data_IF_647402836867
#
_entry.id   IF_647402836867
#
_cell.length_a   1.000
_cell.length_b   1.000
_cell.length_c   1.000
_cell.angle_alpha   90.00
_cell.angle_beta   90.00
_cell.angle_gamma   90.00
#
_symmetry.space_group_name_H-M   'P 1'
#
loop_
_entity.id
_entity.type
_entity.pdbx_description
1 polymer ?
#
# COMPACT_ATOMS: atom_id res chain seq x y z
N UNK A 1 -28.35 -37.29 -23.22
CA UNK A 1 -26.94 -36.68 -24.08
C UNK A 1 -27.68 -35.30 -23.92
N UNK A 2 -28.41 -34.57 -24.25
CA UNK A 2 -28.99 -33.43 -24.54
C UNK A 2 -28.68 -32.54 -23.25
N UNK A 3 -29.40 -33.20 -22.36
CA UNK A 3 -29.57 -32.41 -21.20
C UNK A 3 -28.31 -32.82 -20.07
N UNK A 4 -27.19 -33.69 -20.70
CA UNK A 4 -26.30 -33.28 -19.76
C UNK A 4 -25.02 -32.51 -20.60
N UNK A 5 -24.85 -32.32 -21.43
CA UNK A 5 -24.75 -31.09 -22.07
C UNK A 5 -25.15 -29.74 -21.67
N UNK A 6 -26.42 -29.86 -21.38
CA UNK A 6 -26.81 -28.43 -21.10
C UNK A 6 -26.32 -28.18 -19.59
N UNK A 7 -26.42 -29.41 -19.04
CA UNK A 7 -25.79 -29.27 -17.47
C UNK A 7 -24.44 -29.14 -17.03
N UNK A 8 -23.40 -29.79 -18.16
CA UNK A 8 -21.98 -29.38 -18.56
C UNK A 8 -21.43 -27.88 -18.92
N UNK A 9 -22.50 -27.49 -19.79
CA UNK A 9 -22.70 -25.73 -20.49
C UNK A 9 -22.90 -25.08 -19.28
N UNK A 10 -23.66 -25.26 -18.05
CA UNK A 10 -23.97 -24.41 -17.19
C UNK A 10 -23.32 -24.27 -16.24
N UNK A 11 -22.38 -25.28 -16.00
CA UNK A 11 -20.92 -25.31 -15.21
C UNK A 11 -19.96 -24.77 -15.81
N UNK A 12 -19.62 -25.13 -16.68
CA UNK A 12 -18.80 -23.90 -17.00
C UNK A 12 -19.28 -22.58 -17.38
N UNK A 13 -20.47 -22.24 -17.55
CA UNK A 13 -20.79 -20.76 -17.21
C UNK A 13 -20.58 -20.39 -16.11
N UNK A 14 -20.69 -21.04 -15.00
CA UNK A 14 -20.24 -20.49 -13.47
C UNK A 14 -19.04 -20.96 -13.10
N UNK A 15 -18.07 -21.74 -13.96
CA UNK A 15 -16.58 -21.15 -13.60
C UNK A 15 -16.19 -19.78 -14.36
N UNK A 16 -17.35 -19.26 -15.36
CA UNK A 16 -16.26 -17.79 -16.08
C UNK A 16 -16.58 -16.89 -15.33
N UNK A 17 -17.24 -16.51 -13.82
CA UNK A 17 -17.32 -15.16 -13.33
C UNK A 17 -16.46 -15.19 -11.94
N UNK A 18 -15.36 -15.78 -12.07
CA UNK A 18 -14.44 -15.94 -10.88
C UNK A 18 -13.18 -15.00 -11.55
N UNK A 19 -13.50 -13.66 -10.56
CA UNK A 19 -12.03 -13.06 -10.92
C UNK A 19 -12.27 -11.71 -11.53
N UNK A 20 -13.48 -10.46 -11.05
CA UNK A 20 -13.47 -9.24 -11.58
C UNK A 20 -12.47 -8.82 -10.92
N UNK A 21 -11.12 -8.42 -11.44
CA UNK A 21 -10.53 -7.14 -10.68
C UNK A 21 -11.19 -6.12 -10.74
N UNK A 22 -10.92 -4.95 -10.04
CA UNK A 22 -11.72 -3.48 -9.71
C UNK A 22 -10.64 -2.73 -11.06
N UNK A 23 -12.06 -2.20 -11.58
CA UNK A 23 -10.81 -1.49 -13.43
C UNK A 23 -10.11 -0.25 -12.57
N UNK A 24 -8.83 0.26 -13.00
CA UNK A 24 -8.23 1.70 -12.85
C UNK A 24 -9.33 2.44 -14.02
N UNK A 25 -9.60 3.31 -13.28
CA UNK A 25 -10.59 4.09 -13.78
C UNK A 25 -10.94 5.93 -13.45
N UNK A 26 -10.32 5.97 -11.62
CA UNK A 26 -10.58 7.14 -11.50
C UNK A 26 -9.52 7.68 -11.69
N UNK A 27 -8.89 8.88 -11.98
CA UNK A 27 -8.30 9.82 -12.02
C UNK A 27 -7.07 9.69 -10.88
N UNK A 28 -7.21 8.93 -10.20
CA UNK A 28 -6.07 8.81 -9.40
C UNK A 28 -6.00 7.42 -9.10
N UNK A 29 -6.61 6.91 -9.30
CA UNK A 29 -6.45 5.73 -9.82
C UNK A 29 -5.13 5.34 -11.17
N UNK A 30 -5.34 6.23 -11.74
CA UNK A 30 -4.60 5.91 -13.35
C UNK A 30 -3.33 6.48 -12.46
N UNK A 31 -3.17 7.84 -12.14
CA UNK A 31 -2.23 8.50 -11.38
C UNK A 31 -1.32 7.37 -10.86
N UNK A 32 -1.83 6.70 -9.73
CA UNK A 32 -1.03 6.24 -8.80
C UNK A 32 -0.32 4.63 -9.94
N UNK A 33 -1.37 4.37 -10.83
CA UNK A 33 -0.96 3.07 -11.46
C UNK A 33 0.05 3.30 -12.61
N UNK A 34 0.09 4.37 -13.04
CA UNK A 34 1.00 5.26 -13.88
C UNK A 34 2.69 5.10 -13.23
N UNK A 35 2.67 6.03 -12.23
CA UNK A 35 3.82 5.75 -11.11
C UNK A 35 4.09 5.00 -10.81
N UNK A 36 3.62 3.94 -10.73
CA UNK A 36 3.79 2.26 -10.04
C UNK A 36 4.57 1.52 -11.39
N UNK A 37 4.43 1.40 -12.67
CA UNK A 37 4.43 0.68 -13.85
C UNK A 37 6.24 1.76 -14.12
N UNK A 38 5.84 3.56 -13.77
CA UNK A 38 7.16 4.04 -14.09
C UNK A 38 8.23 3.57 -13.18
N UNK A 39 8.42 3.52 -12.23
CA UNK A 39 9.00 2.69 -10.91
C UNK A 39 9.82 1.05 -11.35
N UNK A 40 8.80 0.81 -12.22
CA UNK A 40 9.03 -0.86 -12.42
C UNK A 40 8.53 -1.54 -11.68
N UNK A 41 7.28 -1.38 -11.53
CA UNK A 41 6.43 -2.42 -10.43
C UNK A 41 5.54 -2.98 -11.77
N UNK A 42 5.25 -4.30 -11.57
CA UNK A 42 4.27 -5.24 -11.91
C UNK A 42 2.21 -4.95 -11.13
N UNK A 43 1.68 -4.58 -11.96
CA UNK A 43 0.27 -3.94 -11.21
C UNK A 43 -0.58 -5.45 -11.75
N UNK A 44 -0.68 -6.65 -10.10
CA UNK A 44 -1.87 -7.74 -10.39
C UNK A 44 -3.20 -7.22 -10.30
N UNK A 45 -3.31 -6.27 -9.42
CA UNK A 45 -4.95 -5.96 -9.19
C UNK A 45 -4.88 -4.20 -8.72
N UNK A 46 -6.23 -3.88 -8.85
CA UNK A 46 -6.33 -2.41 -7.94
C UNK A 46 -7.49 -2.83 -6.98
N UNK A 47 -7.19 -2.55 -5.71
CA UNK A 47 -8.52 -3.04 -5.16
C UNK A 47 -9.08 -1.90 -4.48
N UNK A 48 -8.81 -0.99 -4.20
CA UNK A 48 -10.00 0.14 -3.79
C UNK A 48 -9.28 2.20 -3.66
N UNK A 49 -9.88 2.52 -3.84
CA UNK A 49 -9.82 3.45 -2.93
C UNK A 49 -9.32 3.41 -1.79
N UNK A 50 -8.88 3.54 -0.66
CA UNK A 50 -8.72 2.93 0.88
C UNK A 50 -9.33 3.88 1.17
N UNK A 51 -9.33 5.44 1.27
CA UNK A 51 -9.36 6.89 2.63
C UNK A 51 -9.40 7.85 1.43
N UNK A 52 -10.07 8.57 1.59
CA UNK A 52 -9.35 9.79 1.44
C UNK A 52 -9.83 10.69 2.98
N UNK A 53 -8.76 11.62 3.10
CA UNK A 53 -8.91 12.76 4.18
C UNK A 53 -7.97 13.88 3.93
N UNK A 54 -8.20 15.22 4.69
CA UNK A 54 -7.90 16.10 4.58
C UNK A 54 -6.43 15.96 5.33
N UNK A 55 -5.49 16.31 5.10
CA UNK A 55 -3.57 16.64 5.59
C UNK A 55 -3.48 17.69 6.92
N UNK A 56 -4.03 17.33 7.78
CA UNK A 56 -3.90 18.41 9.31
C UNK A 56 -2.56 17.97 9.88
N UNK A 57 -2.01 18.71 10.51
CA UNK A 57 -1.11 18.97 11.51
C UNK A 57 -1.73 17.78 12.91
N UNK A 58 -2.35 17.70 13.28
CA UNK A 58 -3.28 16.45 13.93
C UNK A 58 -3.23 14.95 13.60
N UNK A 59 -3.10 15.10 12.03
CA UNK A 59 -3.07 13.68 11.74
C UNK A 59 -1.66 13.57 11.81
N UNK A 60 -0.09 15.14 11.08
CA UNK A 60 0.87 14.54 11.45
C UNK A 60 1.26 14.27 13.01
N UNK A 61 1.05 14.39 13.54
CA UNK A 61 0.82 13.91 14.95
C UNK A 61 -0.20 13.06 15.67
N UNK A 62 -0.31 12.16 15.30
CA UNK A 62 -1.46 11.34 15.85
C UNK A 62 -0.95 9.82 15.03
N UNK A 63 -1.93 8.97 15.39
CA UNK A 63 -1.20 7.47 15.15
C UNK A 63 -2.60 6.93 14.14
N UNK A 64 -2.43 6.34 13.25
CA UNK A 64 -1.42 5.94 12.28
C UNK A 64 -0.61 6.88 11.80
N UNK A 65 -1.06 8.49 10.94
CA UNK A 65 -1.09 8.78 10.06
C UNK A 65 0.59 9.95 10.51
N UNK A 66 1.13 9.86 11.68
CA UNK A 66 2.36 10.17 11.95
C UNK A 66 3.32 9.05 11.25
N UNK A 67 3.10 7.40 11.52
CA UNK A 67 4.21 6.85 10.57
C UNK A 67 3.89 7.13 9.65
N UNK A 68 2.53 6.94 8.81
CA UNK A 68 2.84 6.72 7.39
C UNK A 68 3.30 7.93 6.76
N UNK A 69 3.28 9.23 7.17
CA UNK A 69 3.60 10.27 6.20
C UNK A 69 5.09 10.22 6.64
N UNK A 70 5.63 9.84 7.99
CA UNK A 70 7.13 9.72 8.15
C UNK A 70 7.63 8.53 7.50
N UNK A 71 6.85 8.15 6.88
CA UNK A 71 7.72 6.80 5.80
C UNK A 71 7.93 7.89 4.13
N UNK A 72 7.43 9.12 4.39
CA UNK A 72 7.86 9.77 2.85
C UNK A 72 9.15 10.43 3.07
N UNK A 73 9.78 10.40 2.17
CA UNK A 73 11.09 11.61 1.76
C UNK A 73 10.59 13.11 1.40
N UNK A 74 9.12 13.17 1.15
CA UNK A 74 8.59 14.73 0.43
C UNK A 74 8.79 15.25 1.99
N UNK A 75 8.58 16.60 2.05
CA UNK A 75 8.00 17.43 3.62
C UNK A 75 6.63 17.13 3.26
N UNK A 76 6.21 17.09 4.73
CA UNK A 76 4.55 16.41 4.47
C UNK A 76 3.84 18.11 4.52
N UNK A 77 4.66 19.22 5.08
CA UNK A 77 4.20 20.52 5.61
C UNK A 77 3.78 20.92 4.29
N UNK A 78 4.22 20.16 3.09
CA UNK A 78 3.74 21.41 1.64
C UNK A 78 2.30 20.77 0.76
N UNK A 79 1.83 19.74 2.17
CA UNK A 79 0.58 19.07 1.56
C UNK A 79 -0.40 19.53 2.98
N UNK A 80 -0.56 20.25 3.81
CA UNK A 80 -1.22 20.66 4.61
C UNK A 80 -2.12 21.19 4.19
N UNK A 81 -3.47 20.89 4.63
CA UNK A 81 -4.91 21.67 4.20
C UNK A 81 -5.47 21.20 2.87
N UNK A 82 -4.43 20.07 2.17
CA UNK A 82 -4.80 19.84 1.01
C UNK A 82 -5.52 18.27 1.12
N UNK A 83 -6.48 17.83 0.16
CA UNK A 83 -7.00 16.42 0.44
C UNK A 83 -6.32 15.41 -0.57
N UNK A 84 -5.81 14.05 -0.10
CA UNK A 84 -5.23 13.05 0.28
C UNK A 84 -5.54 11.97 -0.12
N UNK A 85 -5.47 11.17 -1.48
CA UNK A 85 -6.23 10.20 -1.86
C UNK A 85 -5.27 8.84 -1.78
N UNK A 86 -5.81 7.81 -1.11
CA UNK A 86 -5.28 6.54 -0.85
C UNK A 86 -5.71 5.67 -1.83
N UNK A 87 -5.17 5.34 -3.14
CA UNK A 87 -5.10 4.59 -4.10
C UNK A 87 -4.38 3.44 -3.57
N UNK A 88 -5.12 1.83 -3.71
CA UNK A 88 -4.34 0.62 -2.74
C UNK A 88 -4.32 -0.30 -4.13
N UNK A 89 -3.51 -0.60 -4.63
CA UNK A 89 -2.97 -2.06 -5.41
C UNK A 89 -1.65 -3.13 -4.79
N UNK A 90 -2.38 -4.25 -5.67
CA UNK A 90 -1.45 -5.49 -5.19
C UNK A 90 -0.16 -5.15 -6.79
N UNK A 91 0.97 -5.61 -6.26
CA UNK A 91 1.94 -5.36 -7.67
C UNK A 91 3.11 -6.41 -7.01
N UNK A 92 3.85 -6.68 -8.63
CA UNK A 92 4.64 -7.61 -8.61
C UNK A 92 6.18 -6.34 -8.59
N UNK A 93 7.47 -7.53 -8.91
CA UNK A 93 8.52 -6.45 -8.77
C UNK A 93 9.23 -6.14 -7.20
N UNK A 94 8.56 -6.17 -6.28
CA UNK A 94 9.01 -5.21 -5.11
C UNK A 94 10.07 -6.50 -4.29
N UNK A 95 10.48 -5.82 -3.20
CA UNK A 95 11.35 -6.42 -2.37
C UNK A 95 10.53 -7.05 -1.79
N UNK A 96 9.33 -7.05 -1.37
CA UNK A 96 8.59 -7.94 -0.43
C UNK A 96 7.73 -8.94 -0.91
N UNK A 97 7.91 -9.26 -2.47
CA UNK A 97 7.32 -10.26 -2.81
C UNK A 97 8.45 -11.83 -2.45
N UNK A 98 9.41 -11.28 -1.78
CA UNK A 98 10.16 -12.65 -1.36
C UNK A 98 10.12 -12.48 0.52
N UNK A 99 9.23 -11.92 1.17
CA UNK A 99 9.37 -11.36 2.20
C UNK A 99 9.00 -12.53 2.93
N UNK A 100 9.67 -12.76 4.62
CA UNK A 100 9.15 -13.49 5.75
C UNK A 100 9.62 -13.01 6.86
N UNK A 101 8.52 -13.45 7.69
CA UNK A 101 8.64 -13.02 9.13
C UNK A 101 10.08 -13.46 9.96
N UNK A 102 10.49 -12.99 10.65
CA UNK A 102 11.36 -13.98 11.88
C UNK A 102 10.88 -14.45 12.97
N UNK A 103 10.96 -15.81 13.38
CA UNK A 103 10.39 -16.18 14.41
C UNK A 103 11.47 -17.33 15.25
N UNK A 104 11.49 -17.18 15.88
CA UNK A 104 12.14 -18.54 17.21
C UNK A 104 11.38 -20.17 16.46
N UNK A 105 10.56 -19.77 16.34
CA UNK A 105 9.53 -20.95 16.40
C UNK A 105 9.46 -21.16 14.61
N UNK A 106 10.05 -21.85 14.09
CA UNK A 106 9.71 -22.28 12.25
C UNK A 106 8.18 -22.08 12.04
N UNK A 107 7.45 -22.78 12.46
CA UNK A 107 6.06 -22.98 12.51
C UNK A 107 5.38 -21.91 12.14
N UNK A 108 5.57 -20.55 13.22
CA UNK A 108 5.27 -19.31 13.06
C UNK A 108 5.67 -18.29 12.18
N UNK A 109 6.72 -18.98 11.04
CA UNK A 109 7.17 -18.07 10.12
C UNK A 109 6.16 -17.82 8.74
N UNK A 110 6.07 -16.12 8.39
CA UNK A 110 4.97 -15.83 7.78
C UNK A 110 5.79 -15.74 6.33
N UNK A 111 4.96 -16.14 5.43
CA UNK A 111 5.49 -15.55 4.16
C UNK A 111 4.83 -14.67 3.59
N UNK A 112 5.01 -13.44 2.22
CA UNK A 112 4.73 -13.14 1.08
C UNK A 112 4.40 -14.33 0.09
N UNK A 113 2.45 -13.95 -0.52
CA UNK A 113 2.38 -14.65 -1.30
C UNK A 113 3.34 -14.59 -2.80
N UNK A 114 4.68 -13.45 -2.57
CA UNK A 114 4.76 -13.24 -4.04
C UNK A 114 4.26 -12.13 -4.59
N UNK A 115 4.22 -11.63 -3.51
CA UNK A 115 3.36 -10.30 -4.11
C UNK A 115 3.52 -8.86 -2.87
N UNK A 116 3.25 -7.79 -3.70
CA UNK A 116 3.19 -6.77 -2.26
C UNK A 116 1.59 -5.99 -2.26
N UNK A 117 1.27 -5.70 -1.05
CA UNK A 117 0.49 -4.41 -0.89
C UNK A 117 0.70 -3.08 -1.45
N UNK A 118 0.18 -2.34 -2.07
CA UNK A 118 0.43 -0.74 -2.01
C UNK A 118 -0.33 0.01 -1.50
N UNK A 119 0.03 1.39 -0.86
CA UNK A 119 -1.16 2.55 -0.79
C UNK A 119 -0.36 3.41 -1.25
N UNK A 120 -0.81 4.27 -2.30
CA UNK A 120 0.10 5.46 -3.17
C UNK A 120 -0.86 6.51 -3.32
N UNK A 121 -0.11 7.41 -2.29
CA UNK A 121 -0.89 8.79 -1.76
C UNK A 121 -0.75 9.84 -2.79
N UNK A 122 -1.49 10.17 -3.26
CA UNK A 122 -2.23 11.48 -4.06
C UNK A 122 -2.22 12.77 -3.54
N UNK A 123 -2.14 13.84 -3.58
CA UNK A 123 -2.42 15.08 -3.30
C UNK A 123 -1.84 16.03 -4.74
N UNK A 124 -3.03 17.12 -5.05
CA UNK A 124 -2.76 18.01 -5.87
C UNK A 124 -2.02 17.14 -7.22
N UNK A 125 -3.21 15.96 -7.98
CA UNK A 125 -2.98 15.33 -8.83
C UNK A 125 -1.90 14.81 -9.01
N UNK A 126 -0.61 14.43 -7.78
CA UNK A 126 0.66 14.10 -7.82
C UNK A 126 0.75 13.17 -6.91
N UNK A 127 1.82 11.77 -6.85
CA UNK A 127 1.99 10.91 -6.16
C UNK A 127 2.82 11.74 -4.91
N UNK A 128 2.60 11.56 -3.70
CA UNK A 128 3.34 12.58 -2.90
C UNK A 128 4.27 11.48 -2.18
N UNK A 129 3.68 9.91 -2.29
CA UNK A 129 4.44 9.01 -1.78
C UNK A 129 3.66 7.80 -1.27
N UNK A 130 3.94 7.09 -0.12
CA UNK A 130 3.23 5.89 -0.03
C UNK A 130 3.45 4.78 0.32
N UNK A 131 2.62 3.61 0.85
CA UNK A 131 3.17 2.39 1.83
C UNK A 131 3.07 1.05 1.32
N UNK A 132 4.24 0.16 1.76
CA UNK A 132 3.77 -1.24 1.39
C UNK A 132 3.83 -2.21 2.20
N UNK A 133 3.13 -3.46 2.16
CA UNK A 133 3.71 -4.34 2.73
C UNK A 133 3.06 -5.48 2.12
N UNK A 134 4.04 -6.45 2.94
CA UNK A 134 3.63 -7.98 1.75
C UNK A 134 2.15 -8.10 2.23
N UNK A 135 1.90 -9.20 0.74
CA UNK A 135 0.77 -9.50 1.04
C UNK A 135 1.07 -11.55 1.26
N UNK A 136 0.39 -11.43 2.35
CA UNK A 136 0.30 -12.32 3.37
C UNK A 136 -1.54 -12.63 3.83
N UNK A 137 -1.85 -13.67 4.14
CA UNK A 137 -2.78 -14.64 4.72
C UNK A 137 -3.40 -13.64 5.81
N UNK A 138 -2.66 -13.86 7.21
CA UNK A 138 -2.57 -12.94 8.22
C UNK A 138 -2.14 -11.50 8.62
N UNK A 139 -2.33 -10.39 8.56
CA UNK A 139 -1.84 -9.20 8.89
C UNK A 139 -1.21 -9.46 9.99
N UNK A 140 0.06 -9.15 10.19
CA UNK A 140 0.83 -9.08 11.43
C UNK A 140 0.99 -7.83 12.21
N UNK A 141 0.89 -7.81 13.89
CA UNK A 141 1.14 -6.71 14.04
C UNK A 141 2.51 -5.99 13.62
N UNK A 142 2.29 -4.67 14.14
CA UNK A 142 3.52 -4.06 13.31
C UNK A 142 3.48 -2.42 12.47
N UNK A 143 4.21 -2.32 11.97
CA UNK A 143 4.20 -0.76 10.99
C UNK A 143 4.19 -1.15 9.77
N UNK A 144 3.92 -0.53 8.69
CA UNK A 144 4.20 -0.72 6.91
C UNK A 144 5.46 -0.02 7.22
N UNK A 145 6.04 -0.32 5.73
CA UNK A 145 7.25 -0.01 5.03
C UNK A 145 6.76 1.58 4.14
N UNK A 146 7.60 2.07 3.81
CA UNK A 146 7.92 3.19 2.34
C UNK A 146 7.34 2.28 1.44
N UNK A 147 7.16 3.67 0.13
CA UNK A 147 6.40 2.58 -0.52
C UNK A 147 7.86 1.66 -1.66
N UNK A 148 8.43 2.13 -1.40
CA UNK A 148 9.74 0.90 -1.48
C UNK A 148 10.41 0.32 -0.96
N UNK A 149 9.32 -0.64 -0.05
CA UNK A 149 10.06 -1.21 1.11
C UNK A 149 11.32 -1.20 2.14
N UNK A 150 11.34 0.39 2.70
CA UNK A 150 12.19 0.62 3.51
C UNK A 150 11.71 1.04 4.98
N UNK A 151 12.62 1.00 6.11
CA UNK A 151 11.79 1.45 7.11
C UNK A 151 12.28 2.89 7.29
N UNK A 152 11.49 3.49 9.03
CA UNK A 152 11.44 4.98 8.54
C UNK A 152 12.78 5.10 9.03
N UNK A 153 13.83 4.78 9.56
CA UNK A 153 15.27 4.81 9.63
C UNK A 153 15.86 4.80 8.15
N UNK A 154 15.87 3.78 7.53
CA UNK A 154 16.19 3.70 6.25
C UNK A 154 15.65 5.26 5.43
N UNK A 155 14.72 5.59 5.20
CA UNK A 155 14.41 6.50 4.61
C UNK A 155 14.96 7.97 5.26
N UNK A 156 15.19 7.96 6.13
CA UNK A 156 15.68 9.54 7.28
C UNK A 156 17.04 9.13 7.79
N UNK A 157 17.84 7.91 7.58
CA UNK A 157 19.23 7.73 7.56
C UNK A 157 19.46 8.05 9.10
N UNK A 158 18.50 8.25 10.42
CA UNK A 158 18.64 8.32 11.50
C UNK A 158 17.49 7.19 12.67
N UNK A 159 18.03 7.20 13.25
CA UNK A 159 17.11 6.11 14.63
C UNK A 159 15.90 6.96 14.48
N UNK A 160 14.66 5.76 15.21
CA UNK A 160 13.41 6.05 15.76
C UNK A 160 13.01 7.48 16.14
N UNK A 161 14.14 6.80 17.43
CA UNK A 161 14.11 8.42 18.84
C UNK A 161 14.16 9.65 18.03
N UNK A 162 15.29 10.52 17.42
CA UNK A 162 16.13 10.82 16.99
C UNK A 162 14.42 11.87 15.59
N UNK A 163 14.29 10.81 14.78
CA UNK A 163 12.96 11.24 13.72
C UNK A 163 12.16 11.66 14.64
N UNK A 164 11.74 10.91 15.84
CA UNK A 164 10.11 11.13 16.82
C UNK A 164 10.52 12.62 17.39
N UNK A 165 11.33 12.84 18.13
CA UNK A 165 11.94 14.12 18.38
C UNK A 165 11.99 15.29 17.57
N UNK A 166 12.32 14.88 16.27
CA UNK A 166 12.39 16.07 15.21
C UNK A 166 11.38 16.28 14.60
N UNK A 167 10.53 15.42 14.52
CA UNK A 167 9.28 15.50 13.73
C UNK A 167 8.10 16.26 14.92
N UNK A 168 8.31 15.63 16.38
CA UNK A 168 7.38 16.33 17.52
C UNK A 168 7.98 18.09 17.37
N UNK A 169 9.43 18.38 17.03
CA UNK A 169 9.74 19.52 16.92
C UNK A 169 9.03 20.48 15.66
N UNK A 170 8.76 19.79 14.85
CA UNK A 170 8.64 20.31 13.38
C UNK A 170 6.78 20.31 13.36
N UNK A 171 6.11 19.80 14.37
CA UNK A 171 4.77 19.79 14.15
C UNK A 171 3.64 20.23 15.40
N UNK A 172 4.43 19.85 16.97
CA UNK A 172 4.13 20.53 18.23
C UNK A 172 3.75 21.79 18.02
N UNK A 173 2.93 22.77 18.40
CA UNK A 173 2.42 23.87 18.71
C UNK A 173 3.00 24.34 19.94
#
# INVERSE_FOLDING_TARGET
MKRIVAFAVMIIALLLSGCSTKEITSENSVIGADYLKDKGYEIIAYESNAENYILTKEKLMSMPYMIYWGLQREDPSKHLGKEVYVEKFIIKNHPFDNWQSTSRYPENIVKSKGETRVWVYIADKEVVGGISYPAIDEPMAGGYWSLDGKTLEEVHSINYSDWLEQWQNKFDY
#
